data_IF_302558199170
#
_entry.id   IF_302558199170
#
_cell.length_a   1.000
_cell.length_b   1.000
_cell.length_c   1.000
_cell.angle_alpha   90.00
_cell.angle_beta   90.00
_cell.angle_gamma   90.00
#
_symmetry.space_group_name_H-M   'P 1'
#
loop_
_entity.id
_entity.type
_entity.pdbx_description
1 polymer ?
#
# COMPACT_ATOMS: atom_id res chain seq x y z
N UNK A 1 30.47 7.43 -11.17
CA UNK A 1 31.37 6.24 -11.21
C UNK A 1 30.22 5.24 -10.22
N UNK A 2 30.52 3.89 -10.23
CA UNK A 2 29.89 2.90 -9.76
C UNK A 2 30.74 2.45 -8.52
N UNK A 3 30.30 2.40 -7.42
CA UNK A 3 31.19 1.68 -6.23
C UNK A 3 31.52 0.14 -6.70
N UNK A 4 32.45 -0.59 -6.36
CA UNK A 4 33.10 -1.99 -7.24
C UNK A 4 32.67 -2.68 -5.69
N UNK A 5 31.56 -3.42 -5.66
CA UNK A 5 31.06 -4.10 -4.83
C UNK A 5 31.60 -6.00 -4.91
N UNK A 6 32.68 -6.20 -6.06
CA UNK A 6 33.07 -7.26 -5.94
C UNK A 6 32.84 -8.08 -7.51
N UNK A 7 31.47 -7.41 -8.13
CA UNK A 7 31.06 -8.04 -9.53
C UNK A 7 31.44 -7.60 -10.52
N UNK A 8 32.41 -8.16 -11.60
CA UNK A 8 32.48 -7.46 -12.83
C UNK A 8 31.37 -7.49 -13.95
N UNK A 9 30.93 -6.68 -13.86
CA UNK A 9 29.98 -6.47 -14.66
C UNK A 9 30.17 -6.05 -16.50
N UNK A 10 32.17 -6.79 -16.52
CA UNK A 10 32.53 -6.32 -17.68
C UNK A 10 33.28 -7.98 -18.31
N UNK A 11 33.51 -8.12 -16.97
CA UNK A 11 33.74 -10.31 -17.42
C UNK A 11 32.67 -10.59 -17.20
N UNK A 12 30.70 -10.30 -17.64
CA UNK A 12 30.33 -11.57 -17.64
C UNK A 12 29.20 -11.80 -16.04
N UNK A 13 29.28 -10.76 -15.33
CA UNK A 13 28.93 -10.31 -14.16
C UNK A 13 29.86 -11.38 -12.82
N UNK A 14 30.91 -12.33 -13.22
CA UNK A 14 31.35 -12.63 -12.10
C UNK A 14 31.43 -11.87 -10.70
N UNK A 15 31.25 -12.75 -9.96
CA UNK A 15 31.44 -12.38 -8.99
C UNK A 15 32.84 -12.77 -7.52
N UNK A 16 33.39 -11.76 -6.85
CA UNK A 16 34.60 -11.69 -6.51
C UNK A 16 34.88 -11.30 -5.32
N UNK A 17 33.85 -12.52 -3.87
CA UNK A 17 33.27 -12.10 -2.84
C UNK A 17 34.55 -12.69 -1.57
N UNK A 18 35.62 -13.65 -2.16
CA UNK A 18 36.49 -13.80 -0.91
C UNK A 18 37.74 -13.61 -1.79
N UNK A 19 38.82 -12.61 -0.84
CA UNK A 19 38.74 -11.71 -0.11
C UNK A 19 36.98 -11.21 -0.34
N UNK A 20 36.48 -10.50 0.87
CA UNK A 20 35.59 -9.58 1.17
C UNK A 20 35.87 -7.89 1.05
N UNK A 21 35.50 -7.49 -0.35
CA UNK A 21 35.67 -6.36 -0.56
C UNK A 21 35.78 -4.96 -0.23
N UNK A 22 36.88 -4.36 0.43
CA UNK A 22 37.15 -3.61 1.33
C UNK A 22 35.91 -2.45 0.70
N UNK A 23 35.00 -2.28 -0.08
CA UNK A 23 33.80 -1.52 -0.03
C UNK A 23 32.93 -1.72 0.80
N UNK A 24 32.52 -3.07 1.16
CA UNK A 24 31.49 -3.91 1.84
C UNK A 24 31.74 -3.25 3.51
N UNK A 25 33.06 -3.51 3.83
CA UNK A 25 33.44 -3.01 4.96
C UNK A 25 32.93 -1.28 5.44
N UNK A 26 33.34 -0.69 4.44
CA UNK A 26 33.25 0.84 4.32
C UNK A 26 32.07 1.20 4.45
N UNK A 27 30.93 0.25 3.78
CA UNK A 27 29.49 0.60 3.65
C UNK A 27 29.26 0.00 4.94
N UNK A 28 29.73 -0.50 5.72
CA UNK A 28 28.90 -1.26 7.24
C UNK A 28 29.67 -0.35 8.02
N UNK A 29 30.42 0.69 7.66
CA UNK A 29 30.50 1.83 8.94
C UNK A 29 29.73 2.85 8.66
N UNK A 30 29.45 2.92 7.90
CA UNK A 30 28.77 4.01 7.33
C UNK A 30 27.30 3.51 7.97
N UNK A 31 26.81 2.17 7.86
CA UNK A 31 25.67 2.25 8.48
C UNK A 31 25.18 1.71 9.75
N UNK A 32 26.37 1.59 10.64
CA UNK A 32 26.85 1.59 11.78
C UNK A 32 26.97 2.51 12.66
N UNK A 33 28.05 3.74 11.91
CA UNK A 33 27.84 4.92 12.14
C UNK A 33 26.36 5.95 12.38
N UNK A 34 25.48 5.55 11.59
CA UNK A 34 23.95 6.42 11.62
C UNK A 34 23.33 5.39 12.76
N UNK A 35 23.66 4.46 12.68
CA UNK A 35 22.48 3.39 13.99
C UNK A 35 23.31 4.25 15.10
N UNK A 36 24.56 4.32 15.62
CA UNK A 36 25.05 5.03 16.37
C UNK A 36 24.64 6.47 16.70
N UNK A 37 23.81 7.47 15.52
CA UNK A 37 23.42 8.41 15.75
C UNK A 37 21.60 8.23 15.84
N UNK A 38 21.12 6.79 16.13
CA UNK A 38 19.61 6.91 16.81
C UNK A 38 18.80 7.05 14.79
N UNK A 39 19.46 6.21 13.57
CA UNK A 39 18.95 5.72 12.58
C UNK A 39 17.91 4.50 13.18
N UNK A 40 16.47 4.55 12.78
CA UNK A 40 15.78 3.66 12.93
C UNK A 40 15.68 2.71 11.72
N UNK A 41 15.94 3.19 10.59
CA UNK A 41 15.68 2.62 9.11
C UNK A 41 16.66 3.25 8.06
N UNK A 42 16.61 2.29 7.13
CA UNK A 42 17.06 2.90 6.02
C UNK A 42 16.54 2.74 4.77
N UNK A 43 15.86 3.33 3.75
CA UNK A 43 15.61 3.64 2.57
C UNK A 43 16.97 2.95 1.45
N UNK A 44 16.81 2.09 1.28
CA UNK A 44 18.55 1.51 0.19
C UNK A 44 17.43 1.61 -1.71
N UNK A 45 18.19 2.74 -1.89
CA UNK A 45 18.44 3.06 -3.28
C UNK A 45 18.87 1.90 -4.02
N UNK A 46 17.70 1.84 -5.05
CA UNK A 46 18.28 0.74 -6.05
C UNK A 46 19.22 -0.48 -6.06
N UNK A 47 18.44 -0.80 -4.80
CA UNK A 47 19.15 -1.78 -4.18
C UNK A 47 19.38 -3.22 -4.92
N UNK A 48 18.50 -3.30 -5.47
CA UNK A 48 18.80 -4.78 -6.61
C UNK A 48 19.80 -4.28 -7.47
N UNK A 49 20.80 -3.05 -7.48
CA UNK A 49 22.45 -2.79 -8.22
C UNK A 49 23.59 -3.64 -7.21
N UNK A 50 23.03 -3.74 -6.25
CA UNK A 50 24.10 -4.03 -5.49
C UNK A 50 23.77 -5.52 -5.29
N UNK A 51 24.97 -6.70 -5.25
CA UNK A 51 24.41 -7.92 -4.73
C UNK A 51 24.13 -7.89 -3.58
N UNK A 52 22.97 -9.56 -3.97
CA UNK A 52 22.08 -9.86 -2.38
C UNK A 52 22.95 -10.09 -1.51
N UNK A 53 24.43 -10.78 -1.91
CA UNK A 53 25.53 -11.01 -0.91
C UNK A 53 25.62 -10.10 -0.13
N UNK A 54 26.20 -8.84 -0.55
CA UNK A 54 26.56 -7.70 0.48
C UNK A 54 25.27 -8.16 1.36
N UNK A 55 24.22 -7.24 0.96
CA UNK A 55 22.80 -7.04 2.03
C UNK A 55 22.76 -8.10 2.82
N UNK A 56 22.52 -9.62 2.65
CA UNK A 56 22.57 -10.23 3.36
C UNK A 56 23.59 -10.19 4.43
N UNK A 57 25.14 -9.77 4.54
CA UNK A 57 26.22 -9.76 4.81
C UNK A 57 25.61 -8.52 5.78
N UNK A 58 25.68 -7.47 5.41
CA UNK A 58 25.58 -6.02 6.36
C UNK A 58 24.62 -6.06 7.02
N UNK A 59 23.51 -6.60 6.45
CA UNK A 59 22.05 -6.18 7.05
C UNK A 59 22.35 -6.94 8.61
N UNK A 60 23.23 -8.31 8.41
CA UNK A 60 23.34 -9.42 9.35
C UNK A 60 24.08 -8.73 10.57
N UNK A 61 24.87 -8.13 9.86
CA UNK A 61 26.16 -7.39 10.88
C UNK A 61 25.63 -6.27 11.52
N UNK A 62 24.73 -5.39 10.93
CA UNK A 62 23.93 -4.06 11.77
C UNK A 62 23.44 -4.86 12.73
N UNK A 63 22.31 -5.35 12.33
CA UNK A 63 21.15 -6.12 13.49
C UNK A 63 21.71 -7.14 14.52
N UNK A 64 23.36 -7.37 14.69
CA UNK A 64 23.78 -7.95 15.50
C UNK A 64 23.87 -6.69 16.80
N UNK A 65 24.12 -5.57 16.51
CA UNK A 65 24.15 -4.38 17.25
C UNK A 65 22.70 -3.80 17.29
N UNK A 66 21.97 -3.92 16.56
CA UNK A 66 20.85 -2.91 16.38
C UNK A 66 19.45 -3.75 16.26
N UNK A 67 19.30 -4.89 16.75
CA UNK A 67 18.21 -5.56 15.96
C UNK A 67 17.20 -5.19 15.67
N UNK A 68 16.55 -3.79 16.20
CA UNK A 68 15.42 -3.02 15.81
C UNK A 68 15.70 -2.46 14.98
N UNK A 69 17.07 -1.94 14.06
CA UNK A 69 16.61 -1.67 12.88
C UNK A 69 15.74 -2.31 11.58
N UNK A 70 15.64 -1.31 10.85
CA UNK A 70 14.39 -1.97 9.69
C UNK A 70 15.40 -1.57 8.18
N UNK A 71 15.36 -2.14 7.59
CA UNK A 71 15.72 -1.89 6.25
C UNK A 71 14.66 -2.30 4.59
N UNK A 72 14.18 -1.03 4.29
CA UNK A 72 13.38 -0.95 3.18
C UNK A 72 14.37 -0.82 1.41
N UNK A 73 13.63 -1.97 0.74
CA UNK A 73 14.94 -2.06 -0.50
C UNK A 73 13.89 -1.20 -1.64
N UNK A 74 14.51 0.00 -2.37
CA UNK A 74 13.73 0.02 -3.74
C UNK A 74 14.11 -0.87 -5.04
N UNK A 75 13.53 -1.76 -5.27
CA UNK A 75 13.42 -2.84 -6.38
C UNK A 75 12.79 -3.14 -7.74
N UNK A 76 13.09 -2.73 -8.85
CA UNK A 76 12.08 -1.99 -9.60
C UNK A 76 11.83 -3.54 -10.84
N UNK A 77 12.29 -4.48 -10.32
CA UNK A 77 12.17 -6.27 -10.87
C UNK A 77 11.46 -7.09 -9.54
N UNK A 78 10.32 -7.63 -9.83
CA UNK A 78 9.45 -8.39 -9.11
C UNK A 78 9.65 -9.51 -9.12
N UNK A 79 10.70 -10.28 -9.92
CA UNK A 79 11.44 -11.55 -9.90
C UNK A 79 12.48 -11.80 -8.82
N UNK A 80 13.09 -10.61 -8.68
CA UNK A 80 13.80 -10.28 -7.33
C UNK A 80 13.44 -10.27 -6.29
N UNK A 81 12.13 -9.91 -5.94
CA UNK A 81 11.60 -9.58 -4.31
C UNK A 81 11.82 -10.89 -4.08
N UNK A 82 11.27 -11.89 -3.67
CA UNK A 82 11.84 -12.90 -2.67
C UNK A 82 13.47 -13.28 -2.81
N UNK A 83 14.12 -12.62 -3.51
CA UNK A 83 15.34 -13.10 -3.20
C UNK A 83 15.92 -12.25 -2.09
N UNK A 84 15.26 -10.60 -2.23
CA UNK A 84 16.09 -9.70 -1.98
C UNK A 84 15.16 -9.41 -0.08
N UNK A 85 13.97 -10.29 0.31
CA UNK A 85 13.62 -10.43 0.88
C UNK A 85 14.29 -11.36 1.97
N UNK A 86 14.45 -13.02 1.78
CA UNK A 86 14.92 -13.43 1.98
C UNK A 86 16.16 -14.39 2.28
N UNK A 87 16.83 -14.06 1.30
CA UNK A 87 18.48 -14.02 0.63
C UNK A 87 18.98 -12.15 1.39
N UNK A 88 18.50 -11.28 1.01
CA UNK A 88 18.74 -10.26 1.04
C UNK A 88 18.72 -9.88 2.36
N UNK A 89 17.73 -10.24 3.14
CA UNK A 89 17.05 -10.03 4.72
C UNK A 89 16.56 -8.56 4.66
N UNK A 90 16.04 -8.18 3.83
CA UNK A 90 15.21 -6.67 3.82
C UNK A 90 14.33 -7.03 4.68
N UNK A 91 13.44 -5.93 5.29
CA UNK A 91 12.33 -6.33 5.99
C UNK A 91 11.47 -5.70 4.99
N UNK A 92 11.32 -4.48 4.46
CA UNK A 92 10.13 -4.34 3.32
C UNK A 92 10.65 -3.93 2.05
N UNK A 93 9.83 -4.28 1.33
CA UNK A 93 10.63 -3.61 -0.03
C UNK A 93 8.92 -2.32 -0.75
N UNK A 94 9.89 -1.30 -1.57
CA UNK A 94 9.04 -0.73 -2.16
C UNK A 94 8.11 -1.59 -3.88
N UNK A 95 6.50 -1.30 -3.71
CA UNK A 95 5.98 -2.23 -4.19
C UNK A 95 5.62 -1.02 -5.37
N UNK A 96 6.87 -0.68 -6.16
CA UNK A 96 6.29 0.26 -7.33
C UNK A 96 5.72 -0.21 -8.47
N UNK A 97 6.69 -1.39 -9.04
CA UNK A 97 6.16 -1.96 -10.36
C UNK A 97 5.24 -2.97 -9.83
N UNK A 98 4.39 -3.43 -9.13
CA UNK A 98 3.29 -3.86 -8.66
C UNK A 98 2.11 -3.23 -8.67
N UNK A 99 1.89 -2.88 -6.88
CA UNK A 99 0.75 -2.58 -6.91
C UNK A 99 0.80 -0.88 -8.01
N UNK A 100 1.47 0.14 -7.04
CA UNK A 100 1.68 0.92 -7.47
C UNK A 100 1.09 1.77 -8.92
N UNK A 101 2.52 0.84 -9.75
CA UNK A 101 1.99 0.97 -11.40
C UNK A 101 0.58 0.42 -11.86
N UNK A 102 0.16 -0.49 -11.44
CA UNK A 102 -1.35 -0.86 -11.36
C UNK A 102 -2.32 -0.19 -11.20
N UNK A 103 -2.34 0.37 -9.64
CA UNK A 103 -3.28 1.85 -9.53
C UNK A 103 -3.32 2.79 -10.12
N UNK A 104 -1.93 3.54 -10.42
CA UNK A 104 -1.78 4.54 -11.19
C UNK A 104 -2.67 4.32 -12.75
N UNK A 105 -2.12 2.86 -13.43
CA UNK A 105 -2.88 2.51 -14.81
C UNK A 105 -4.90 2.51 -14.55
N UNK A 106 -4.98 2.03 -13.38
CA UNK A 106 -6.49 2.19 -13.29
C UNK A 106 -7.02 3.40 -13.22
N UNK A 107 -6.37 4.39 -12.38
CA UNK A 107 -7.15 5.37 -12.31
C UNK A 107 -6.91 6.57 -13.55
N UNK A 108 -5.80 5.97 -14.23
CA UNK A 108 -5.58 6.82 -15.72
C UNK A 108 -6.43 6.02 -16.48
N UNK A 109 -7.32 5.23 -16.19
CA UNK A 109 -8.18 4.51 -17.27
C UNK A 109 -7.25 3.62 -18.20
N UNK A 110 -6.06 3.29 -17.98
CA UNK A 110 -5.71 2.76 -19.09
C UNK A 110 -5.55 1.25 -18.80
N UNK A 111 -5.55 0.41 -17.71
CA UNK A 111 -5.98 -0.87 -17.24
C UNK A 111 -7.10 -0.96 -16.35
N UNK A 112 -7.56 -2.24 -16.26
CA UNK A 112 -8.84 -2.76 -16.05
C UNK A 112 -8.55 -2.51 -14.27
N UNK A 113 -9.53 -2.59 -13.27
CA UNK A 113 -9.36 -2.90 -11.72
C UNK A 113 -9.31 -4.31 -11.77
N UNK A 114 -9.68 -5.21 -12.39
CA UNK A 114 -9.28 -6.58 -12.35
C UNK A 114 -8.09 -7.22 -12.60
N UNK A 115 -6.92 -6.46 -13.09
CA UNK A 115 -5.52 -6.48 -13.07
C UNK A 115 -5.00 -6.07 -11.65
N UNK A 116 -5.58 -6.06 -10.59
CA UNK A 116 -5.06 -5.74 -8.84
C UNK A 116 -5.52 -6.95 -8.78
N UNK A 117 -6.02 -8.05 -8.62
CA UNK A 117 -5.54 -9.16 -8.78
C UNK A 117 -4.15 -9.88 -9.15
N UNK A 118 -3.80 -9.54 -10.05
CA UNK A 118 -2.14 -10.29 -10.16
C UNK A 118 -1.44 -9.28 -9.24
N UNK A 119 -1.52 -8.47 -8.65
CA UNK A 119 -0.87 -7.95 -7.81
C UNK A 119 -0.39 -8.07 -6.68
N UNK A 120 -1.71 -8.84 -5.95
CA UNK A 120 -1.54 -9.95 -4.88
C UNK A 120 -0.83 -11.06 -4.66
N UNK A 121 -1.47 -11.51 -6.26
CA UNK A 121 -0.97 -12.92 -6.56
C UNK A 121 0.61 -13.08 -6.97
N UNK A 122 1.40 -12.01 -7.27
CA UNK A 122 2.78 -11.73 -7.17
C UNK A 122 3.57 -11.81 -6.31
N UNK A 123 2.58 -11.46 -4.90
CA UNK A 123 3.42 -11.22 -4.26
C UNK A 123 2.77 -12.01 -2.74
N UNK A 124 2.26 -13.19 -3.06
CA UNK A 124 1.43 -13.79 -2.31
C UNK A 124 2.96 -14.66 -1.76
N UNK A 125 2.30 -15.05 0.11
CA UNK A 125 3.26 -15.34 1.27
C UNK A 125 4.82 -14.40 1.07
N UNK A 126 4.43 -12.88 0.87
CA UNK A 126 5.39 -11.43 0.92
C UNK A 126 4.83 -10.51 0.74
N UNK A 127 3.66 -10.53 0.90
CA UNK A 127 2.62 -9.26 0.38
C UNK A 127 2.51 -8.12 1.77
N UNK A 128 2.75 -9.05 3.02
CA UNK A 128 3.06 -8.71 4.43
C UNK A 128 4.86 -7.41 4.85
N UNK A 129 5.57 -7.63 3.60
CA UNK A 129 6.58 -7.15 3.45
C UNK A 129 6.74 -6.03 2.27
N UNK A 130 5.69 -5.86 1.86
CA UNK A 130 5.50 -4.91 0.67
C UNK A 130 4.91 -3.76 1.35
N UNK A 131 5.69 -2.48 0.82
CA UNK A 131 5.90 -1.08 1.27
C UNK A 131 5.09 -0.36 0.45
N UNK A 132 3.47 -0.23 0.43
CA UNK A 132 2.91 0.22 -0.75
C UNK A 132 2.77 2.02 -0.65
N UNK A 133 2.76 2.48 -1.50
CA UNK A 133 2.45 4.15 -1.35
C UNK A 133 1.52 4.62 -2.78
N UNK A 134 1.19 5.87 -2.77
CA UNK A 134 0.62 6.59 -4.10
C UNK A 134 1.38 7.64 -4.09
N UNK A 135 2.41 8.01 -3.52
CA UNK A 135 3.30 8.95 -4.08
C UNK A 135 4.78 8.79 -3.25
N UNK A 136 5.73 9.40 -3.92
CA UNK A 136 7.14 9.39 -3.38
C UNK A 136 7.99 10.70 -4.18
N UNK A 137 9.83 10.76 -4.18
CA UNK A 137 10.47 11.66 -4.55
C UNK A 137 10.06 11.28 -5.70
N UNK A 138 10.59 10.15 -6.51
CA UNK A 138 10.73 9.82 -7.71
C UNK A 138 9.19 9.67 -8.78
N UNK A 139 7.98 9.59 -8.43
CA UNK A 139 6.85 9.86 -9.07
C UNK A 139 5.83 10.81 -8.80
N UNK A 140 5.38 11.10 -9.96
CA UNK A 140 4.06 12.57 -9.65
C UNK A 140 3.10 12.34 -8.59
N UNK A 141 2.65 13.59 -8.11
CA UNK A 141 1.81 13.84 -7.19
C UNK A 141 0.65 13.67 -7.72
N UNK A 142 -0.26 12.47 -6.94
CA UNK A 142 -1.38 12.09 -7.28
C UNK A 142 -2.34 13.16 -7.44
N UNK A 143 -2.64 14.01 -7.41
CA UNK A 143 -2.91 15.42 -7.53
C UNK A 143 -2.50 16.18 -8.91
N UNK A 144 -1.36 16.17 -9.13
CA UNK A 144 -1.21 16.67 -10.39
C UNK A 144 -2.01 16.18 -11.78
N UNK A 145 -1.67 17.33 -12.79
CA UNK A 145 -2.59 17.06 -14.09
C UNK A 145 -1.71 15.79 -14.70
N UNK A 146 -0.53 15.18 -14.21
CA UNK A 146 -0.03 14.79 -14.68
C UNK A 146 -0.01 12.95 -14.36
N UNK A 147 -0.95 12.59 -13.31
CA UNK A 147 -1.53 11.38 -12.37
C UNK A 147 -3.27 11.71 -12.69
N UNK A 148 -3.75 11.71 -11.58
CA UNK A 148 -5.24 11.82 -11.08
C UNK A 148 -5.73 13.11 -11.77
N UNK A 149 -4.99 14.38 -11.84
CA UNK A 149 -5.97 15.61 -11.80
C UNK A 149 -6.91 16.49 -10.82
N UNK A 150 -7.21 15.11 -9.97
CA UNK A 150 -7.63 15.78 -8.58
C UNK A 150 -7.65 14.81 -7.50
N UNK A 151 -7.26 15.09 -6.60
CA UNK A 151 -7.14 14.69 -4.86
C UNK A 151 -8.05 14.00 -4.32
N UNK A 152 -9.03 14.53 -5.33
CA UNK A 152 -10.36 13.79 -4.71
C UNK A 152 -10.66 12.85 -5.34
N UNK A 153 -9.98 12.39 -5.81
CA UNK A 153 -10.26 10.88 -6.73
C UNK A 153 -9.65 9.77 -5.64
N UNK A 154 -8.55 9.79 -4.67
CA UNK A 154 -7.61 9.44 -3.88
C UNK A 154 -8.39 8.17 -3.51
N UNK A 155 -9.97 8.01 -2.77
CA UNK A 155 -10.13 7.40 -2.13
C UNK A 155 -9.89 5.73 -2.60
N UNK A 156 -10.14 5.16 -3.45
CA UNK A 156 -10.28 3.60 -4.04
C UNK A 156 -8.91 3.56 -3.84
N UNK A 157 -7.76 4.22 -4.57
CA UNK A 157 -6.35 3.66 -4.22
C UNK A 157 -5.85 3.65 -3.05
N UNK A 158 -6.47 4.54 -1.93
CA UNK A 158 -5.90 4.84 -0.82
C UNK A 158 -6.46 3.28 -0.18
N UNK A 159 -7.64 3.14 -0.45
CA UNK A 159 -8.43 1.87 0.30
C UNK A 159 -7.37 0.40 -0.40
N UNK A 160 -6.93 0.35 -1.08
CA UNK A 160 -6.41 -0.32 -2.26
C UNK A 160 -5.28 -0.49 -1.73
N UNK A 161 -4.44 0.50 -1.66
CA UNK A 161 -3.08 0.25 -0.84
C UNK A 161 -2.82 0.53 0.55
N UNK A 162 -3.80 0.60 1.60
CA UNK A 162 -3.38 0.37 2.76
C UNK A 162 -4.52 -1.00 3.73
N UNK A 163 -5.19 -1.20 3.09
CA UNK A 163 -6.00 -2.36 3.42
C UNK A 163 -5.65 -4.39 2.42
N UNK A 164 -5.16 -4.22 1.20
CA UNK A 164 -5.22 -5.07 0.62
C UNK A 164 -3.71 -6.08 1.08
N UNK A 165 -3.35 -5.77 2.13
CA UNK A 165 -2.12 -6.67 2.66
C UNK A 165 -1.58 -6.11 4.10
N UNK A 166 -1.24 -7.02 4.37
CA UNK A 166 -0.55 -6.24 6.11
C UNK A 166 0.62 -5.33 6.18
N UNK A 167 1.23 -5.12 5.02
CA UNK A 167 2.73 -4.42 4.84
C UNK A 167 1.90 -3.05 5.07
N UNK A 168 3.31 -2.03 5.77
CA UNK A 168 3.06 -0.80 5.89
C UNK A 168 2.50 0.06 4.23
N UNK A 169 2.24 1.40 4.67
CA UNK A 169 1.71 2.54 3.63
C UNK A 169 2.82 3.91 3.88
N UNK A 170 3.39 3.73 2.69
CA UNK A 170 3.87 5.30 3.10
C UNK A 170 3.11 6.40 2.66
N UNK A 171 2.91 7.64 3.52
CA UNK A 171 2.36 8.89 2.75
C UNK A 171 3.87 9.27 2.30
N UNK A 172 3.95 10.73 1.31
CA UNK A 172 4.51 11.54 0.83
C UNK A 172 4.16 12.74 1.39
N UNK A 173 5.47 13.72 2.00
CA UNK A 173 4.87 15.32 2.49
C UNK A 173 3.85 16.00 1.89
N UNK A 174 2.80 16.27 2.24
CA UNK A 174 1.84 16.89 1.51
C UNK A 174 0.76 16.09 1.08
N UNK A 175 0.67 14.63 0.70
CA UNK A 175 0.34 14.18 -0.12
C UNK A 175 -1.25 14.23 0.58
N UNK A 176 -1.54 13.81 1.87
CA UNK A 176 -3.01 14.15 2.72
C UNK A 176 -3.52 15.75 2.36
N UNK A 177 -2.88 16.60 1.91
CA UNK A 177 -3.10 18.02 1.45
C UNK A 177 -3.49 18.58 0.13
N UNK A 178 -3.00 17.35 -0.88
CA UNK A 178 -3.80 17.55 -2.05
C UNK A 178 -2.14 18.20 -2.95
N UNK A 179 -1.07 18.33 -2.29
CA UNK A 179 0.04 18.54 -3.66
C UNK A 179 -0.01 18.08 -4.73
N UNK A 180 0.25 19.32 -5.92
CA UNK A 180 0.18 19.40 -6.74
C UNK A 180 1.38 19.44 -7.61
N UNK A 181 2.41 19.74 -6.73
CA UNK A 181 3.91 20.33 -7.63
C UNK A 181 3.55 20.76 -9.08
N UNK A 182 2.96 22.33 -9.04
CA UNK A 182 2.85 23.11 -9.87
C UNK A 182 3.94 23.97 -10.14
N UNK A 183 4.76 24.01 -9.26
CA UNK A 183 5.95 24.55 -9.61
C UNK A 183 6.83 24.30 -10.29
N UNK A 184 8.89 24.67 -10.35
CA UNK A 184 9.47 23.87 -11.27
C UNK A 184 10.29 22.54 -10.37
N UNK A 185 9.71 21.74 -9.28
CA UNK A 185 10.36 21.55 -8.40
C UNK A 185 10.35 20.01 -8.70
N UNK A 186 9.94 19.47 -10.16
CA UNK A 186 10.29 17.95 -10.59
C UNK A 186 11.79 17.67 -11.20
N UNK A 187 11.93 16.39 -11.79
CA UNK A 187 13.19 16.74 -12.48
C UNK A 187 13.43 17.03 -13.67
N UNK A 188 11.95 17.55 -14.76
CA UNK A 188 12.43 18.42 -15.73
C UNK A 188 11.67 19.52 -15.59
N UNK A 189 11.30 20.45 -14.94
CA UNK A 189 10.88 21.33 -14.60
C UNK A 189 9.67 21.35 -13.68
N UNK A 190 8.22 21.50 -14.48
CA UNK A 190 6.76 21.60 -14.37
C UNK A 190 6.45 20.49 -14.22
N UNK A 191 6.95 18.70 -14.29
CA UNK A 191 6.15 17.51 -14.63
C UNK A 191 5.59 16.79 -13.19
N UNK A 192 5.13 17.58 -12.26
CA UNK A 192 4.26 17.51 -11.01
C UNK A 192 5.07 16.30 -10.43
N UNK A 193 6.18 16.33 -10.12
CA UNK A 193 6.95 16.44 -8.87
C UNK A 193 7.94 16.51 -8.21
N UNK A 194 7.72 16.64 -7.06
CA UNK A 194 8.41 17.46 -5.66
C UNK A 194 9.54 16.29 -5.76
N UNK A 195 10.69 16.67 -5.99
CA UNK A 195 11.90 15.61 -6.18
C UNK A 195 12.73 16.03 -4.51
N UNK A 196 13.06 15.06 -3.78
CA UNK A 196 14.68 15.82 -2.89
C UNK A 196 15.96 16.21 -3.32
N UNK A 197 15.95 16.20 -4.23
CA UNK A 197 17.30 16.44 -4.68
C UNK A 197 17.72 18.25 -4.37
N UNK A 198 16.57 18.92 -4.42
CA UNK A 198 16.91 20.31 -4.13
C UNK A 198 15.84 21.17 -2.92
N UNK A 199 16.06 22.01 -2.66
CA UNK A 199 15.47 22.32 -1.44
C UNK A 199 13.65 23.56 -2.31
N UNK A 200 12.73 22.67 -1.79
CA UNK A 200 11.60 23.12 -2.41
C UNK A 200 10.43 23.77 -1.08
N UNK A 201 9.45 24.78 -1.52
CA UNK A 201 8.61 25.80 -0.33
C UNK A 201 7.66 25.07 -0.96
N UNK A 202 7.21 24.00 -0.52
CA UNK A 202 5.63 23.32 -0.40
C UNK A 202 4.81 24.12 -0.16
N UNK A 203 4.03 24.65 -1.07
CA UNK A 203 2.79 26.34 -0.07
C UNK A 203 2.21 24.63 0.66
N UNK A 204 1.37 23.95 0.28
CA UNK A 204 0.33 23.15 1.31
C UNK A 204 1.05 22.54 2.46
N UNK A 205 2.24 22.21 2.42
CA UNK A 205 2.95 21.98 3.68
C UNK A 205 3.05 22.98 4.42
N UNK A 206 3.68 24.41 4.00
CA UNK A 206 3.80 26.04 4.57
C UNK A 206 2.82 26.33 4.87
N UNK A 207 1.11 26.36 4.67
CA UNK A 207 0.42 26.26 5.20
C UNK A 207 -0.21 25.72 6.30
N UNK A 208 0.30 24.46 6.59
CA UNK A 208 -0.30 23.35 7.29
C UNK A 208 1.03 23.45 8.91
N UNK A 209 1.83 23.49 8.23
CA UNK A 209 3.03 24.25 9.42
C UNK A 209 3.14 25.98 9.87
N UNK A 210 2.20 26.41 9.30
CA UNK A 210 1.55 27.98 9.99
C UNK A 210 2.87 28.53 11.23
N UNK A 211 4.26 28.05 11.07
CA UNK A 211 5.35 28.71 11.51
C UNK A 211 5.60 28.27 13.22
N UNK A 212 5.04 26.83 12.92
CA UNK A 212 5.34 25.64 13.90
C UNK A 212 4.35 25.37 14.76
N UNK A 213 3.02 25.74 14.73
CA UNK A 213 1.78 25.03 15.09
C UNK A 213 0.95 23.90 14.49
N UNK A 214 1.38 23.57 13.45
CA UNK A 214 0.80 22.52 13.00
C UNK A 214 -0.31 22.36 12.93
N UNK A 215 -1.15 23.43 12.42
CA UNK A 215 -2.73 23.42 12.48
C UNK A 215 -2.93 23.41 11.34
N UNK A 216 -4.55 23.44 10.76
CA UNK A 216 -5.44 23.38 10.21
C UNK A 216 -5.93 24.69 9.81
N UNK A 217 -5.76 25.69 10.34
CA UNK A 217 -6.24 27.08 10.51
C UNK A 217 -6.24 27.44 9.05
N UNK A 218 -4.89 27.17 8.39
CA UNK A 218 -4.80 27.73 7.19
C UNK A 218 -5.45 27.11 6.02
N UNK A 219 -5.61 25.94 5.92
CA UNK A 219 -5.91 25.19 5.30
C UNK A 219 -7.48 25.12 4.45
N UNK A 220 -7.66 25.29 2.88
CA UNK A 220 -9.04 25.39 2.32
C UNK A 220 -10.04 24.46 3.09
N UNK A 221 -11.12 24.29 2.74
CA UNK A 221 -12.24 23.10 3.32
C UNK A 221 -12.04 22.15 2.23
N UNK A 222 -11.34 21.72 1.08
CA UNK A 222 -11.05 20.89 0.32
C UNK A 222 -9.69 19.96 1.12
N UNK A 223 -8.86 20.71 1.12
CA UNK A 223 -7.23 20.48 2.15
C UNK A 223 -8.36 19.51 3.23
N UNK A 224 -8.78 20.37 3.94
CA UNK A 224 -8.98 19.71 5.31
C UNK A 224 -9.91 18.55 5.41
N UNK A 225 -10.75 18.48 4.40
CA UNK A 225 -12.08 17.18 3.98
C UNK A 225 -10.67 16.12 3.57
N UNK A 226 -10.19 16.12 2.53
CA UNK A 226 -8.62 15.55 2.45
C UNK A 226 -8.36 15.01 3.24
N UNK A 227 -7.72 15.30 4.09
CA UNK A 227 -6.66 15.32 5.02
C UNK A 227 -7.53 14.36 6.29
N UNK A 228 -9.01 15.16 6.29
CA UNK A 228 -9.90 13.91 7.29
C UNK A 228 -9.82 12.83 6.68
N UNK A 229 -10.04 12.42 5.48
CA UNK A 229 -10.14 11.58 4.79
C UNK A 229 -8.90 10.10 5.07
N UNK A 230 -7.90 10.92 4.73
CA UNK A 230 -6.56 10.31 5.27
C UNK A 230 -6.40 9.53 6.40
N UNK A 231 -6.62 10.81 7.34
CA UNK A 231 -6.81 10.40 9.04
C UNK A 231 -7.96 9.29 9.26
N UNK A 232 -9.01 9.26 8.13
CA UNK A 232 -10.45 7.95 9.02
C UNK A 232 -9.70 6.50 8.02
N UNK A 233 -9.06 6.66 6.73
CA UNK A 233 -8.52 5.45 6.13
C UNK A 233 -7.13 4.88 6.83
N UNK A 234 -6.47 5.60 7.48
CA UNK A 234 -4.89 5.09 7.84
C UNK A 234 -5.35 4.62 9.63
N UNK A 235 -6.10 5.17 9.93
CA UNK A 235 -6.79 4.23 11.27
C UNK A 235 -7.57 3.63 11.05
N UNK A 236 -8.64 3.04 10.43
CA UNK A 236 -9.11 1.99 9.82
C UNK A 236 -7.84 0.77 9.43
N UNK A 237 -6.69 1.34 8.77
CA UNK A 237 -5.92 0.72 8.55
C UNK A 237 -5.04 -0.10 9.50
N UNK A 238 -4.64 0.89 10.49
CA UNK A 238 -3.66 0.25 11.84
C UNK A 238 -4.79 -0.07 12.78
N UNK A 239 -5.98 0.17 13.22
CA UNK A 239 -6.78 0.12 14.07
C UNK A 239 -7.20 -1.43 13.89
N UNK A 240 -7.57 -1.90 12.59
CA UNK A 240 -8.71 -3.05 12.23
C UNK A 240 -7.89 -4.49 12.04
N UNK A 241 -7.83 -5.07 13.36
CA UNK A 241 -7.25 -6.16 13.05
C UNK A 241 -7.46 -7.68 12.25
N UNK A 242 -8.52 -7.27 11.30
CA UNK A 242 -8.90 -7.80 10.37
C UNK A 242 -7.84 -7.41 8.98
N UNK A 243 -7.22 -5.96 9.35
CA UNK A 243 -6.01 -5.03 8.16
C UNK A 243 -5.16 -5.38 8.75
N UNK A 244 -4.64 -5.71 10.13
CA UNK A 244 -3.20 -5.69 10.79
C UNK A 244 -2.68 -7.00 10.44
N UNK A 245 -3.24 -8.51 10.61
CA UNK A 245 -3.03 -9.77 11.25
C UNK A 245 -4.09 -10.59 9.66
N UNK A 246 -4.80 -10.56 9.46
CA UNK A 246 -5.83 -10.82 8.99
C UNK A 246 -5.65 -11.78 7.78
N UNK A 247 -6.35 -12.78 7.25
CA UNK A 247 -6.11 -13.28 6.16
C UNK A 247 -7.24 -12.22 4.86
N UNK A 248 -6.64 -12.62 3.41
CA UNK A 248 -6.91 -11.46 2.17
C UNK A 248 -7.85 -12.87 1.38
N UNK A 249 -8.90 -12.44 0.92
CA UNK A 249 -9.78 -12.90 -0.09
C UNK A 249 -10.28 -12.30 -1.45
N UNK A 250 -10.20 -12.20 -2.66
CA UNK A 250 -10.08 -11.60 -4.07
C UNK A 250 -11.80 -11.79 -4.16
N UNK A 251 -12.43 -11.62 -4.81
CA UNK A 251 -13.92 -11.31 -4.84
C UNK A 251 -13.87 -11.54 -6.37
N UNK A 252 -13.01 -10.82 -6.94
CA UNK A 252 -13.14 -10.99 -8.28
C UNK A 252 -13.63 -12.01 -9.47
N UNK A 253 -12.98 -12.65 -9.42
CA UNK A 253 -13.20 -13.99 -9.73
C UNK A 253 -14.51 -14.59 -9.91
N UNK A 254 -15.23 -14.44 -8.91
CA UNK A 254 -16.61 -14.41 -8.73
C UNK A 254 -17.61 -13.37 -9.19
N UNK A 255 -17.37 -12.20 -9.30
CA UNK A 255 -17.58 -11.16 -9.85
C UNK A 255 -17.40 -10.18 -11.12
N UNK A 256 -16.15 -11.33 -12.21
CA UNK A 256 -16.10 -11.01 -13.48
C UNK A 256 -17.21 -10.82 -14.49
N UNK A 257 -18.34 -11.49 -14.55
CA UNK A 257 -19.56 -11.03 -15.03
C UNK A 257 -21.44 -10.95 -14.28
N UNK A 258 -20.50 -10.58 -13.27
CA UNK A 258 -21.63 -9.86 -12.42
C UNK A 258 -22.56 -8.67 -12.96
N UNK A 259 -23.87 -8.79 -13.35
CA UNK A 259 -24.16 -7.49 -13.79
C UNK A 259 -24.63 -6.09 -13.22
N UNK A 260 -24.10 -6.37 -11.55
CA UNK A 260 -24.14 -5.50 -10.84
C UNK A 260 -23.21 -4.73 -10.20
N UNK A 261 -21.94 -5.09 -10.94
CA UNK A 261 -20.45 -4.78 -10.70
C UNK A 261 -19.80 -5.00 -12.01
N UNK A 262 -19.08 -4.06 -11.94
CA UNK A 262 -18.01 -3.35 -13.09
C UNK A 262 -16.98 -3.69 -13.17
N UNK A 263 -16.20 -5.05 -13.00
CA UNK A 263 -14.59 -5.61 -13.13
C UNK A 263 -13.88 -4.54 -13.62
N UNK A 264 -14.23 -3.70 -14.53
CA UNK A 264 -12.87 -2.37 -15.31
C UNK A 264 -12.85 -1.69 -14.42
N UNK A 265 -13.59 -1.51 -13.36
CA UNK A 265 -13.71 0.35 -12.70
C UNK A 265 -14.32 -0.52 -11.09
N UNK A 266 -14.02 -1.35 -10.69
CA UNK A 266 -14.76 -1.60 -9.35
C UNK A 266 -13.96 -3.05 -8.82
N UNK A 267 -13.61 -3.11 -7.76
CA UNK A 267 -12.40 -4.08 -7.04
C UNK A 267 -12.81 -3.96 -5.97
N UNK A 268 -13.27 -5.37 -5.39
CA UNK A 268 -13.92 -6.06 -3.92
C UNK A 268 -13.15 -7.19 -3.34
N UNK A 269 -12.97 -7.04 -2.23
CA UNK A 269 -11.84 -8.17 -1.42
C UNK A 269 -12.59 -8.46 -0.03
N UNK A 270 -12.20 -9.46 0.65
CA UNK A 270 -12.43 -9.73 2.29
C UNK A 270 -11.32 -9.36 3.08
N UNK A 271 -11.15 -9.32 4.12
CA UNK A 271 -10.29 -9.27 4.96
C UNK A 271 -10.84 -9.51 6.34
N UNK A 272 -10.61 -10.55 7.12
CA UNK A 272 -10.54 -11.09 8.28
C UNK A 272 -9.71 -11.72 9.29
N UNK A 273 -10.12 -11.49 10.71
CA UNK A 273 -9.49 -11.90 11.76
C UNK A 273 -10.01 -11.97 12.71
N UNK A 274 -10.02 -13.85 13.48
CA UNK A 274 -10.61 -13.99 14.31
C UNK A 274 -12.05 -13.89 14.07
N UNK A 275 -12.78 -13.29 14.57
CA UNK A 275 -14.54 -12.97 14.22
C UNK A 275 -14.47 -11.82 13.60
N UNK A 276 -13.77 -10.68 13.71
CA UNK A 276 -13.78 -9.72 12.70
C UNK A 276 -13.67 -9.87 10.84
N UNK A 277 -14.74 -9.58 10.35
CA UNK A 277 -14.92 -9.25 9.08
C UNK A 277 -14.85 -8.31 8.32
N UNK A 278 -14.19 -7.93 7.51
CA UNK A 278 -14.48 -7.02 6.52
C UNK A 278 -14.58 -7.03 4.80
N UNK A 279 -15.92 -6.41 4.53
CA UNK A 279 -15.74 -6.34 3.19
C UNK A 279 -15.57 -5.05 2.84
N UNK A 280 -14.54 -5.19 1.67
CA UNK A 280 -14.15 -3.68 1.18
C UNK A 280 -14.53 -3.57 -0.49
N UNK A 281 -15.33 -2.83 -0.96
CA UNK A 281 -15.40 -2.76 -1.98
C UNK A 281 -14.87 -0.96 -2.54
N UNK A 282 -14.27 -1.33 -3.54
CA UNK A 282 -13.90 0.14 -4.16
C UNK A 282 -14.24 0.36 -5.61
N UNK A 283 -14.81 2.13 -5.62
CA UNK A 283 -15.02 2.11 -6.96
C UNK A 283 -14.09 3.47 -7.90
N UNK A 284 -13.58 3.21 -8.61
CA UNK A 284 -12.67 4.29 -9.69
C UNK A 284 -13.09 4.49 -10.92
N UNK A 285 -14.67 4.37 -10.94
CA UNK A 285 -15.50 5.64 -11.79
C UNK A 285 -15.62 6.78 -11.27
N UNK A 286 -16.29 7.83 -11.88
CA UNK A 286 -16.45 8.93 -11.90
C UNK A 286 -18.19 8.93 -11.25
N UNK A 287 -18.82 8.00 -11.78
CA UNK A 287 -19.90 7.99 -11.55
C UNK A 287 -20.41 6.84 -9.87
N UNK A 288 -21.58 7.21 -9.10
CA UNK A 288 -22.15 6.18 -8.41
C UNK A 288 -22.53 4.94 -8.91
N UNK A 289 -22.05 3.96 -8.43
CA UNK A 289 -22.92 2.85 -8.65
C UNK A 289 -23.24 2.09 -6.89
N UNK A 290 -24.70 1.44 -7.20
CA UNK A 290 -25.52 0.55 -6.50
C UNK A 290 -24.89 -0.60 -6.75
N UNK A 291 -23.94 -1.47 -6.15
CA UNK A 291 -23.20 -2.86 -6.31
C UNK A 291 -23.81 -3.92 -5.09
N UNK A 292 -23.80 -5.09 -6.16
CA UNK A 292 -24.38 -6.09 -5.21
C UNK A 292 -23.12 -7.26 -5.25
N UNK A 293 -22.38 -7.33 -4.60
CA UNK A 293 -21.29 -8.17 -4.64
C UNK A 293 -21.72 -9.71 -4.11
N UNK A 294 -21.36 -10.80 -4.87
CA UNK A 294 -21.59 -12.65 -4.59
C UNK A 294 -20.20 -12.78 -4.02
N UNK A 295 -20.39 -13.77 -2.66
CA UNK A 295 -19.43 -14.06 -1.87
C UNK A 295 -19.62 -15.62 -1.84
N UNK A 296 -18.33 -16.44 -2.49
CA UNK A 296 -18.89 -17.36 -2.70
C UNK A 296 -18.54 -18.60 -1.19
N UNK A 297 -19.17 -19.50 -1.69
CA UNK A 297 -19.44 -20.71 -0.59
C UNK A 297 -17.66 -21.19 -0.14
N UNK A 298 -17.14 -20.99 -1.21
CA UNK A 298 -15.63 -21.04 -0.63
C UNK A 298 -14.88 -19.73 0.11
N UNK A 299 -15.47 -18.86 -0.15
CA UNK A 299 -15.44 -17.80 0.88
C UNK A 299 -15.21 -18.12 2.48
N UNK A 300 -17.03 -18.53 2.15
CA UNK A 300 -17.00 -19.07 3.54
C UNK A 300 -16.80 -20.48 4.18
N UNK A 301 -16.22 -21.11 3.11
CA UNK A 301 -15.30 -22.17 4.31
C UNK A 301 -13.98 -21.91 4.16
N UNK A 302 -12.89 -20.92 3.69
CA UNK A 302 -11.90 -21.11 3.69
C UNK A 302 -11.39 -19.72 4.95
N UNK A 303 -12.87 -18.48 4.99
CA UNK A 303 -12.54 -17.43 5.92
C UNK A 303 -13.37 -18.24 7.32
N UNK A 304 -13.96 -19.02 7.25
CA UNK A 304 -15.01 -19.62 8.15
C UNK A 304 -16.02 -18.88 8.81
N UNK A 305 -16.61 -17.90 8.00
CA UNK A 305 -18.05 -17.40 7.68
C UNK A 305 -19.25 -17.80 8.04
N UNK A 306 -19.92 -17.45 8.98
CA UNK A 306 -21.09 -17.96 9.20
C UNK A 306 -22.29 -16.94 8.83
N UNK A 307 -23.02 -17.64 7.94
CA UNK A 307 -23.92 -17.31 6.96
C UNK A 307 -25.11 -16.58 8.68
N UNK A 308 -25.55 -15.75 8.33
CA UNK A 308 -26.96 -15.00 8.85
C UNK A 308 -26.90 -13.15 8.84
N UNK A 309 -27.81 -12.57 9.42
CA UNK A 309 -27.59 -11.53 9.34
C UNK A 309 -27.18 -10.43 10.47
N UNK A 310 -26.80 -9.89 10.22
CA UNK A 310 -25.36 -9.00 10.91
C UNK A 310 -25.84 -7.37 10.99
N UNK A 311 -25.50 -6.84 12.09
CA UNK A 311 -25.60 -5.38 12.39
C UNK A 311 -24.01 -5.28 11.74
N UNK A 312 -23.32 -4.32 10.89
CA UNK A 312 -22.95 -3.99 9.96
C UNK A 312 -22.23 -2.33 10.12
N UNK A 313 -21.34 -1.94 10.51
CA UNK A 313 -20.61 -0.74 10.36
C UNK A 313 -19.85 -0.58 9.00
N UNK A 314 -20.30 0.40 8.37
CA UNK A 314 -19.51 1.23 7.35
C UNK A 314 -18.24 1.82 8.21
N UNK A 315 -17.24 2.11 7.62
CA UNK A 315 -15.87 2.35 8.86
C UNK A 315 -15.45 3.54 8.37
N UNK A 316 -15.83 4.54 7.14
CA UNK A 316 -15.36 5.24 6.58
C UNK A 316 -16.59 6.44 7.16
N UNK A 317 -17.98 6.47 6.46
CA UNK A 317 -18.87 7.38 6.63
C UNK A 317 -19.78 6.68 7.93
N UNK A 318 -19.72 6.26 9.12
CA UNK A 318 -19.94 5.43 9.76
C UNK A 318 -22.00 5.27 9.95
N UNK A 319 -22.22 5.04 8.70
CA UNK A 319 -23.64 4.48 8.55
C UNK A 319 -23.73 2.71 9.16
N UNK A 320 -24.82 2.56 9.99
CA UNK A 320 -25.05 0.69 10.06
C UNK A 320 -26.03 0.45 9.73
N UNK A 321 -26.09 -0.67 9.27
CA UNK A 321 -26.82 -1.43 8.26
C UNK A 321 -26.82 -2.79 8.78
N UNK A 322 -28.31 -3.66 8.61
CA UNK A 322 -28.36 -4.78 8.90
C UNK A 322 -28.09 -5.31 7.45
N UNK A 323 -26.85 -6.02 7.48
CA UNK A 323 -26.51 -7.15 6.45
C UNK A 323 -26.34 -8.37 6.66
N UNK A 324 -27.33 -8.91 5.17
CA UNK A 324 -27.31 -10.66 5.88
C UNK A 324 -25.75 -11.45 4.42
N UNK A 325 -25.16 -12.10 5.07
CA UNK A 325 -23.72 -12.60 5.04
C UNK A 325 -24.24 -14.25 4.56
N UNK A 326 -24.24 -14.56 3.39
CA UNK A 326 -24.88 -15.76 2.35
C UNK A 326 -24.38 -16.18 0.89
N UNK A 327 -23.76 -17.47 0.95
CA UNK A 327 -23.16 -17.46 -0.42
C UNK A 327 -24.65 -17.11 -1.37
N UNK A 328 -25.92 -17.67 -1.47
CA UNK A 328 -27.02 -17.18 -2.38
C UNK A 328 -27.54 -15.64 -2.49
N UNK A 329 -26.75 -15.03 -1.73
CA UNK A 329 -27.47 -13.44 -0.88
C UNK A 329 -26.43 -12.69 -1.40
N UNK A 330 -26.27 -11.69 -2.82
CA UNK A 330 -25.28 -10.83 -2.91
C UNK A 330 -25.01 -9.38 -2.17
N UNK A 331 -24.47 -9.52 -1.43
CA UNK A 331 -23.58 -8.42 -0.44
C UNK A 331 -23.75 -6.82 -0.99
N UNK A 332 -24.80 -6.02 -0.94
CA UNK A 332 -25.22 -5.00 -1.58
C UNK A 332 -24.82 -4.14 -1.08
N UNK A 333 -24.23 -3.05 -1.49
CA UNK A 333 -24.10 -1.09 -1.07
C UNK A 333 -23.29 -0.35 -2.23
N UNK A 334 -23.90 0.98 -1.47
CA UNK A 334 -23.54 2.11 -2.40
C UNK A 334 -22.15 2.79 -2.68
N UNK A 335 -21.64 2.92 -3.51
CA UNK A 335 -20.49 3.49 -3.97
C UNK A 335 -20.62 4.86 -4.59
N UNK A 336 -19.87 5.80 -3.85
CA UNK A 336 -19.84 7.74 -4.66
C UNK A 336 -18.98 7.15 -6.13
N UNK A 337 -18.82 8.20 -7.07
CA UNK A 337 -17.93 7.98 -8.06
C UNK A 337 -16.32 8.09 -7.20
N UNK A 338 -15.58 7.81 -7.64
CA UNK A 338 -14.66 7.48 -6.74
C UNK A 338 -14.23 7.11 -4.95
N UNK A 339 -15.06 6.10 -5.34
CA UNK A 339 -15.89 6.13 -3.43
C UNK A 339 -15.38 4.63 -2.85
N UNK A 340 -15.21 4.41 -1.93
CA UNK A 340 -15.02 3.18 -1.31
C UNK A 340 -16.15 2.83 -0.21
N UNK A 341 -16.19 1.62 -0.28
CA UNK A 341 -17.05 1.10 1.51
C UNK A 341 -16.29 0.12 2.18
N UNK A 342 -15.70 0.20 3.29
CA UNK A 342 -15.61 -0.53 4.60
C UNK A 342 -16.28 -1.10 5.22
N UNK A 343 -17.27 -2.20 5.16
CA UNK A 343 -18.07 -2.70 6.29
C UNK A 343 -17.50 -3.71 6.81
N UNK A 344 -17.44 -3.63 8.33
CA UNK A 344 -17.20 -4.14 9.51
C UNK A 344 -18.22 -5.00 10.12
N UNK A 345 -18.07 -6.36 9.97
CA UNK A 345 -19.36 -6.88 10.56
C UNK A 345 -18.37 -8.10 11.77
N UNK A 346 -19.19 -8.05 12.93
CA UNK A 346 -18.64 -9.17 14.16
C UNK A 346 -19.50 -9.97 14.15
N UNK A 347 -18.45 -11.29 13.48
CA UNK A 347 -19.18 -12.68 12.89
C UNK A 347 -19.95 -13.16 14.55
N UNK A 348 -20.54 -14.25 14.71
CA UNK A 348 -20.74 -14.88 15.49
C UNK A 348 -19.54 -15.97 15.71
N UNK A 349 -19.81 -16.39 16.69
CA UNK A 349 -18.73 -18.17 16.90
C UNK A 349 -19.27 -19.14 16.44
N UNK A 350 -17.83 -19.54 15.51
CA UNK A 350 -18.01 -20.84 14.87
C UNK A 350 -17.93 -21.86 15.67
N UNK A 351 -17.96 -22.14 17.08
CA UNK A 351 -18.03 -23.31 17.38
C UNK A 351 -19.14 -23.48 18.53
N UNK A 352 -19.73 -22.11 18.65
CA UNK A 352 -21.09 -22.41 19.52
C UNK A 352 -22.51 -22.76 18.42
N UNK A 353 -22.25 -22.96 17.00
CA UNK A 353 -23.10 -23.14 16.24
C UNK A 353 -23.30 -24.89 16.06
N UNK A 354 -21.94 -25.73 15.96
CA UNK A 354 -21.33 -27.11 15.68
C UNK A 354 -22.43 -27.73 16.92
N UNK A 355 -22.58 -27.39 18.24
CA UNK A 355 -22.89 -27.62 19.24
C UNK A 355 -24.73 -27.65 19.19
N UNK A 356 -25.37 -26.96 18.51
CA UNK A 356 -26.80 -26.70 18.58
C UNK A 356 -27.37 -27.55 17.45
N UNK A 357 -26.30 -28.57 16.58
CA UNK A 357 -27.09 -29.06 15.56
C UNK A 357 -26.46 -30.82 15.74
#
# INVERSE_FOLDING_TARGET
>A
MKLNYGVDYTGGGRCHFDPIPDTWYKMLDILLFWCGKGADAFRCDMAHMVPVEFWNWAISKVKENYPSVIFIAEIYDQALYRVYIEKGKFDYLYDKVGLYDKLRGVLCHQVSAAQLTYCWQSVDGIGGKMLNFLENHDEQRFASDQFAGDADKVLPALVVSSMMNTGPMMIYFGQELGERAEDAEGFSGKDGRTTIFDYWSVTTVRQWYDSGRCSVSKLSAKQKKLRNLYKTVLNISRLESAIVRGDFFDLMYVNGENPSFNPHRQYAFLRKYGNELLVIVVNFDDRQANVKINIPDHAFETMKIVSGKYEALELIGGDKEMKELSPEIPFACALSGYGAAVWKIELKNFSKEIQKK
#
